data_IF_576916644151
#
_entry.id   IF_576916644151
#
_cell.length_a   1.000
_cell.length_b   1.000
_cell.length_c   1.000
_cell.angle_alpha   90.00
_cell.angle_beta   90.00
_cell.angle_gamma   90.00
#
_symmetry.space_group_name_H-M   'P 1'
#
loop_
_entity.id
_entity.type
_entity.pdbx_description
1 polymer ?
#
# COMPACT_ATOMS: atom_id res chain seq x y z
N UNK A 1 -32.89 12.49 0.47
CA UNK A 1 -32.04 13.48 0.73
C UNK A 1 -31.84 14.15 -0.15
N UNK A 2 -32.86 15.62 0.33
CA UNK A 2 -32.90 16.77 0.03
C UNK A 2 -31.66 17.89 0.82
N UNK A 3 -30.98 18.85 -0.02
CA UNK A 3 -29.82 19.45 0.37
C UNK A 3 -28.38 19.33 0.02
N UNK A 4 -27.63 19.59 -0.50
CA UNK A 4 -26.07 19.94 -0.44
C UNK A 4 -25.32 18.47 0.21
N UNK A 5 -25.75 19.12 1.57
CA UNK A 5 -24.91 18.29 2.48
C UNK A 5 -25.42 16.51 2.88
N UNK A 6 -26.84 16.74 2.42
CA UNK A 6 -27.30 15.44 2.23
C UNK A 6 -27.31 14.53 1.67
N UNK A 7 -26.98 15.62 0.17
CA UNK A 7 -26.74 14.34 -0.80
C UNK A 7 -25.73 13.55 -0.99
N UNK A 8 -24.22 14.32 -0.37
CA UNK A 8 -23.43 14.01 -0.63
C UNK A 8 -22.92 13.09 1.09
N UNK A 9 -23.61 13.13 1.70
CA UNK A 9 -23.62 12.24 2.96
C UNK A 9 -24.49 10.71 2.44
N UNK A 10 -25.58 10.77 1.48
CA UNK A 10 -26.34 9.33 1.16
C UNK A 10 -25.44 8.93 -0.13
N UNK A 11 -24.45 9.83 -0.98
CA UNK A 11 -23.75 8.96 -2.11
C UNK A 11 -22.56 8.63 -1.07
N UNK A 12 -21.79 9.29 -0.25
CA UNK A 12 -20.82 8.17 0.76
C UNK A 12 -21.34 7.22 1.17
N UNK A 13 -22.82 7.15 1.73
CA UNK A 13 -23.44 6.07 2.60
C UNK A 13 -23.22 5.03 1.05
N UNK A 14 -23.89 5.01 -0.33
CA UNK A 14 -24.37 4.43 -0.89
C UNK A 14 -22.74 3.94 -1.22
N UNK A 15 -21.91 4.68 -1.42
CA UNK A 15 -20.45 4.28 -1.97
C UNK A 15 -19.92 3.00 -0.90
N UNK A 16 -20.00 3.73 0.37
CA UNK A 16 -19.12 2.49 1.20
C UNK A 16 -20.44 1.13 1.09
N UNK A 17 -21.59 1.30 0.85
CA UNK A 17 -22.54 -0.44 1.02
C UNK A 17 -21.92 -1.05 -0.20
N UNK A 18 -21.84 -0.56 -0.80
CA UNK A 18 -21.54 -1.16 -2.77
C UNK A 18 -20.23 -1.83 -2.47
N UNK A 19 -20.45 -3.11 -3.24
CA UNK A 19 -19.42 -4.23 -3.62
C UNK A 19 -18.64 -3.69 -4.50
N UNK A 20 -17.63 -2.81 -4.21
CA UNK A 20 -16.46 -2.43 -5.33
C UNK A 20 -15.41 -2.95 -4.79
N UNK A 21 -14.80 -4.22 -5.15
CA UNK A 21 -14.09 -5.39 -4.65
C UNK A 21 -12.48 -3.88 -4.69
N UNK A 22 -12.57 -3.19 -6.12
CA UNK A 22 -10.91 -2.99 -6.44
C UNK A 22 -11.17 -0.98 -5.56
N UNK A 23 -12.20 -0.90 -5.03
CA UNK A 23 -12.02 0.92 -4.48
C UNK A 23 -12.13 1.08 -3.19
N UNK A 24 -13.26 0.18 -2.99
CA UNK A 24 -14.00 0.71 -1.77
C UNK A 24 -13.68 0.32 -0.42
N UNK A 25 -12.59 -0.63 -0.34
CA UNK A 25 -11.94 -0.86 1.22
C UNK A 25 -12.06 0.54 2.31
N UNK A 26 -12.31 0.04 3.11
CA UNK A 26 -12.52 1.09 4.35
C UNK A 26 -11.31 0.63 5.34
N UNK A 27 -10.27 1.74 5.57
CA UNK A 27 -9.20 1.41 6.58
C UNK A 27 -8.37 2.57 6.65
N UNK A 28 -8.02 2.31 8.12
CA UNK A 28 -7.10 3.56 8.60
C UNK A 28 -5.34 3.40 8.47
N UNK A 29 -4.88 4.55 8.03
CA UNK A 29 -3.10 4.55 8.37
C UNK A 29 -2.37 3.02 8.91
N UNK A 30 -2.94 3.25 10.15
CA UNK A 30 -2.59 2.54 11.08
C UNK A 30 -2.25 1.08 11.55
N UNK A 31 -3.72 1.05 10.96
CA UNK A 31 -4.46 -0.50 10.78
C UNK A 31 -3.53 -1.29 9.71
N UNK A 32 -3.41 -0.71 9.26
CA UNK A 32 -2.95 -1.09 7.25
C UNK A 32 -1.56 -1.26 7.61
N UNK A 33 -0.26 -0.56 8.24
CA UNK A 33 1.10 -0.30 8.72
C UNK A 33 1.01 -1.64 9.54
N UNK A 34 0.32 -2.23 10.71
CA UNK A 34 -0.01 -3.10 11.39
C UNK A 34 -0.04 -3.90 10.66
N UNK A 35 -1.14 -4.33 9.84
CA UNK A 35 -1.10 -5.46 9.09
C UNK A 35 0.07 -5.72 8.61
N UNK A 36 0.72 -5.17 7.53
CA UNK A 36 2.13 -5.31 7.26
C UNK A 36 3.26 -5.90 7.28
N UNK A 37 3.23 -5.19 8.87
CA UNK A 37 4.23 -5.40 10.07
C UNK A 37 3.72 -7.10 10.64
N UNK A 38 2.95 -6.83 10.95
CA UNK A 38 2.50 -9.01 11.58
C UNK A 38 2.58 -9.76 10.49
N UNK A 39 3.08 -9.72 8.94
CA UNK A 39 3.16 -10.13 7.74
C UNK A 39 4.94 -10.20 7.76
N UNK A 40 5.77 -9.02 7.87
CA UNK A 40 7.32 -8.83 7.85
C UNK A 40 8.37 -9.17 8.86
N UNK A 41 7.64 -9.12 10.22
CA UNK A 41 8.27 -9.65 11.05
C UNK A 41 8.60 -10.31 11.40
N UNK A 42 10.19 -10.82 11.98
CA UNK A 42 10.77 -12.00 12.39
C UNK A 42 9.97 -12.53 13.81
N UNK A 43 9.05 -11.52 14.86
CA UNK A 43 9.09 -12.45 16.03
C UNK A 43 7.45 -13.22 15.45
N UNK A 44 8.00 -14.50 15.20
CA UNK A 44 7.48 -15.63 14.87
C UNK A 44 6.26 -15.68 15.85
N UNK A 45 6.13 -15.30 17.28
CA UNK A 45 5.04 -15.07 18.56
C UNK A 45 3.87 -14.20 18.05
N UNK A 46 4.09 -13.46 17.07
CA UNK A 46 2.97 -12.13 16.64
C UNK A 46 3.16 -12.32 14.90
N UNK A 47 3.66 -13.12 14.32
CA UNK A 47 3.78 -13.25 12.87
C UNK A 47 2.42 -14.32 11.85
N UNK A 48 1.27 -13.52 11.84
CA UNK A 48 0.54 -14.11 11.00
C UNK A 48 0.65 -14.74 9.72
N UNK A 49 1.20 -15.10 8.94
CA UNK A 49 1.38 -15.73 7.87
C UNK A 49 3.18 -16.71 8.17
N UNK A 50 2.90 -17.73 7.70
CA UNK A 50 4.15 -18.56 7.55
C UNK A 50 4.98 -18.05 6.72
N UNK A 51 6.50 -18.01 6.81
CA UNK A 51 8.04 -17.90 6.25
C UNK A 51 7.24 -18.46 4.37
N UNK A 52 6.78 -19.48 3.96
CA UNK A 52 6.96 -19.85 3.06
C UNK A 52 5.59 -19.39 2.42
N UNK A 53 4.36 -19.25 3.02
CA UNK A 53 3.36 -18.06 2.40
C UNK A 53 3.98 -17.16 1.96
N UNK A 54 4.62 -16.00 2.73
CA UNK A 54 5.09 -15.16 2.18
C UNK A 54 6.12 -14.99 1.31
N UNK A 55 6.85 -16.04 1.07
CA UNK A 55 7.64 -16.20 0.11
C UNK A 55 7.00 -17.03 -1.71
N UNK A 56 6.24 -17.22 -1.18
CA UNK A 56 4.85 -17.85 -2.41
C UNK A 56 3.92 -16.83 -2.94
N UNK A 57 3.84 -15.94 -2.05
CA UNK A 57 2.48 -14.47 -2.30
C UNK A 57 3.85 -13.10 -2.48
N UNK A 58 4.55 -13.56 -2.56
CA UNK A 58 5.62 -12.27 -3.08
C UNK A 58 6.74 -12.83 -3.66
N UNK A 59 6.71 -14.04 -4.32
CA UNK A 59 7.92 -14.85 -5.41
C UNK A 59 6.77 -13.90 -7.32
N UNK A 60 7.94 -13.38 -7.69
CA UNK A 60 7.27 -12.64 -8.95
C UNK A 60 6.46 -13.47 -9.95
N UNK A 61 5.87 -13.08 -9.81
CA UNK A 61 4.59 -13.30 -11.00
C UNK A 61 4.78 -13.45 -13.11
N UNK A 62 4.90 -11.80 -12.54
CA UNK A 62 5.17 -11.02 -14.17
C UNK A 62 5.44 -9.46 -13.95
N UNK A 63 6.66 -9.42 -15.11
CA UNK A 63 7.20 -7.59 -14.83
C UNK A 63 7.33 -7.80 -16.92
N UNK A 64 6.04 -6.71 -16.67
CA UNK A 64 5.72 -6.01 -18.09
C UNK A 64 4.77 -4.59 -17.52
N UNK A 65 4.56 -4.16 -19.13
CA UNK A 65 3.78 -2.65 -19.23
C UNK A 65 2.29 -3.51 -18.69
N UNK A 66 1.63 -2.75 -17.63
CA UNK A 66 0.28 -3.20 -17.28
C UNK A 66 -0.82 -2.48 -18.26
N UNK A 67 -1.54 -2.66 -18.60
CA UNK A 67 -2.31 -2.18 -20.07
C UNK A 67 -3.16 -1.15 -19.31
N UNK A 68 -4.00 -1.07 -18.12
CA UNK A 68 -4.69 -0.27 -17.26
C UNK A 68 -3.92 0.83 -17.10
N UNK A 69 -2.80 0.69 -16.59
CA UNK A 69 -1.77 1.77 -16.19
C UNK A 69 -0.53 2.30 -16.62
N UNK A 70 -0.21 1.55 -17.94
CA UNK A 70 0.12 1.94 -19.32
C UNK A 70 1.49 2.20 -18.60
N UNK A 71 2.06 1.91 -17.03
CA UNK A 71 3.19 2.06 -16.79
C UNK A 71 4.11 0.30 -16.67
N UNK A 72 5.22 0.39 -16.45
CA UNK A 72 6.30 -0.90 -16.49
C UNK A 72 5.94 -1.37 -14.46
N UNK A 73 5.04 -2.60 -14.25
CA UNK A 73 4.76 -2.70 -12.82
C UNK A 73 5.85 -3.82 -12.71
N UNK A 74 6.42 -4.81 -11.84
CA UNK A 74 6.56 -6.31 -10.89
C UNK A 74 5.22 -6.18 -10.21
N UNK A 75 4.59 -7.27 -10.62
CA UNK A 75 3.90 -8.12 -9.89
C UNK A 75 3.61 -9.32 -9.13
N UNK A 76 3.35 -9.90 -8.01
CA UNK A 76 3.29 -10.99 -7.24
C UNK A 76 1.68 -11.32 -7.06
N UNK A 77 1.86 -12.09 -6.26
CA UNK A 77 0.29 -12.56 -5.87
C UNK A 77 -0.36 -11.95 -5.34
N UNK A 78 -0.99 -10.23 -5.58
CA UNK A 78 -1.40 -9.70 -5.27
C UNK A 78 -1.17 -8.58 -4.56
N UNK A 79 0.56 -8.59 -4.70
CA UNK A 79 1.50 -7.15 -4.04
C UNK A 79 1.77 -6.62 -5.86
N UNK A 80 2.03 -5.48 -5.68
CA UNK A 80 3.39 -4.33 -6.61
C UNK A 80 4.51 -4.74 -5.64
N UNK A 81 5.50 -5.01 -6.27
CA UNK A 81 6.90 -5.39 -5.41
C UNK A 81 7.51 -3.85 -6.29
N UNK A 82 8.60 -3.51 -4.78
CA UNK A 82 9.58 -2.26 -4.94
C UNK A 82 10.49 -2.65 -6.11
N UNK A 83 10.08 -1.92 -7.48
CA UNK A 83 10.64 -1.51 -8.65
C UNK A 83 11.35 -0.40 -8.68
N UNK A 84 12.69 -0.43 -8.87
CA UNK A 84 13.78 0.91 -8.76
C UNK A 84 13.60 1.42 -7.39
N UNK A 85 13.52 0.96 -6.45
CA UNK A 85 13.80 1.38 -5.12
C UNK A 85 13.06 2.84 -4.37
N UNK A 86 11.90 3.36 -5.15
CA UNK A 86 11.10 4.10 -5.21
C UNK A 86 9.92 4.76 -4.36
N UNK A 87 8.52 3.48 -4.53
CA UNK A 87 7.71 3.69 -4.76
C UNK A 87 7.54 2.98 -2.78
N UNK A 88 8.15 2.15 -2.57
CA UNK A 88 8.03 1.39 -1.09
C UNK A 88 10.12 1.75 -0.34
N UNK A 89 10.01 2.67 -0.35
CA UNK A 89 11.30 2.58 0.17
C UNK A 89 12.65 2.25 -0.49
N UNK A 90 13.78 1.81 0.14
CA UNK A 90 15.64 1.68 -0.52
C UNK A 90 15.43 -0.25 -0.80
N UNK A 91 14.57 -0.65 -0.30
CA UNK A 91 14.71 -2.16 -0.52
C UNK A 91 13.47 -2.73 -1.66
N UNK A 92 14.65 -3.73 -2.77
CA UNK A 92 13.98 -4.58 -3.85
C UNK A 92 12.94 -5.50 -2.91
N UNK A 93 13.18 -5.63 -2.07
CA UNK A 93 12.21 -6.50 -1.49
C UNK A 93 10.85 -6.20 -0.37
N UNK A 94 10.67 -5.32 -0.71
CA UNK A 94 9.18 -4.45 -0.31
C UNK A 94 8.11 -4.68 -1.26
N UNK A 95 7.56 -4.68 -0.98
CA UNK A 95 5.88 -5.29 -1.59
C UNK A 95 4.56 -4.65 -0.94
N UNK A 96 4.23 -4.10 -1.90
CA UNK A 96 2.89 -3.21 -1.41
C UNK A 96 1.60 -3.04 -2.25
N UNK A 97 0.86 -2.22 -2.24
CA UNK A 97 -0.24 -1.51 -3.15
C UNK A 97 -0.21 0.03 -2.59
N UNK A 98 -0.21 0.68 -4.02
CA UNK A 98 -0.76 2.23 -4.20
C UNK A 98 -2.11 2.32 -4.75
N UNK A 99 -2.44 3.03 -3.95
CA UNK A 99 -4.17 3.48 -4.54
C UNK A 99 -4.54 5.02 -5.03
N UNK A 100 -5.75 4.81 -6.17
CA UNK A 100 -5.95 6.08 -6.30
C UNK A 100 -5.90 7.40 -5.81
N UNK A 101 -5.48 8.35 -5.81
CA UNK A 101 -5.49 9.40 -5.12
C UNK A 101 -3.97 9.85 -4.11
N UNK A 102 -3.09 8.51 -3.85
CA UNK A 102 -2.09 8.50 -3.46
C UNK A 102 -2.15 8.02 -1.99
N UNK A 103 -3.24 7.04 -1.81
CA UNK A 103 -2.75 6.17 -0.75
C UNK A 103 -1.87 5.12 -1.15
N UNK A 104 -0.91 4.66 0.01
CA UNK A 104 -0.13 3.06 -0.12
C UNK A 104 -0.48 2.62 1.78
N UNK A 105 -0.02 1.22 1.05
CA UNK A 105 0.63 0.34 2.38
C UNK A 105 1.57 -0.83 1.70
N UNK A 106 2.56 -0.91 2.66
CA UNK A 106 3.68 -1.79 2.34
C UNK A 106 4.41 -2.35 3.41
N UNK A 107 4.95 -3.48 3.19
CA UNK A 107 5.92 -4.32 4.22
C UNK A 107 7.48 -4.34 3.67
N UNK A 108 8.42 -4.00 4.52
CA UNK A 108 9.44 -4.04 4.20
C UNK A 108 10.00 -5.60 4.84
N UNK A 109 10.35 -6.59 4.65
CA UNK A 109 11.01 -7.38 5.28
C UNK A 109 12.51 -7.70 5.74
N UNK A 110 12.72 -6.38 4.81
CA UNK A 110 14.63 -6.65 5.44
C UNK A 110 14.65 -5.90 6.88
N UNK A 111 13.96 -4.85 6.71
CA UNK A 111 13.91 -3.64 7.95
C UNK A 111 12.70 -4.41 9.25
N UNK A 112 12.39 -5.35 8.96
CA UNK A 112 10.69 -5.50 9.89
C UNK A 112 9.74 -4.63 9.74
N UNK A 113 9.66 -3.69 8.97
CA UNK A 113 8.71 -2.68 8.76
C UNK A 113 7.84 -2.75 8.02
N UNK A 114 6.53 -2.00 8.63
CA UNK A 114 5.07 -1.70 7.77
C UNK A 114 4.47 -0.90 7.66
N UNK A 115 4.41 -0.09 6.61
CA UNK A 115 4.50 1.19 6.14
C UNK A 115 3.02 1.39 5.62
N UNK A 116 2.29 2.79 6.26
CA UNK A 116 1.11 2.89 5.19
C UNK A 116 0.87 4.47 5.43
N UNK A 117 0.57 4.89 4.17
CA UNK A 117 0.01 6.48 4.01
C UNK A 117 -1.58 6.54 3.83
N UNK A 118 -2.48 7.23 4.36
CA UNK A 118 -3.48 7.56 3.69
C UNK A 118 -3.73 9.32 3.69
N UNK A 119 -4.36 10.14 2.91
CA UNK A 119 -4.28 11.59 2.56
C UNK A 119 -6.03 11.82 2.88
N UNK A 120 -6.23 12.76 3.20
CA UNK A 120 -7.65 13.74 3.28
C UNK A 120 -7.90 14.14 1.98
N UNK A 121 -6.93 14.64 1.11
CA UNK A 121 -7.04 15.50 -0.29
C UNK A 121 -6.65 14.54 -1.43
N UNK A 122 -7.12 13.94 -1.78
CA UNK A 122 -6.30 13.15 -3.14
C UNK A 122 -5.92 13.83 -4.23
N UNK A 123 -4.71 13.11 -4.46
CA UNK A 123 -4.45 13.69 -6.03
C UNK A 123 -4.75 13.13 -7.14
N UNK A 124 -4.66 13.25 -8.54
CA UNK A 124 -5.14 12.60 -9.35
C UNK A 124 -3.69 12.12 -9.65
N UNK A 125 -3.02 10.77 -9.05
CA UNK A 125 -1.51 10.30 -8.79
C UNK A 125 -2.47 8.18 -8.88
N UNK A 126 -2.44 7.56 -9.90
CA UNK A 126 -2.76 6.15 -9.24
C UNK A 126 -1.42 5.46 -8.70
N UNK A 127 -0.19 5.70 -8.92
CA UNK A 127 0.95 4.56 -8.43
C UNK A 127 1.62 5.24 -7.67
N UNK A 128 1.96 6.28 -7.42
CA UNK A 128 3.04 6.74 -6.51
C UNK A 128 2.60 8.36 -6.12
N UNK A 129 2.70 9.10 -4.73
CA UNK A 129 2.50 10.05 -4.22
C UNK A 129 3.41 10.87 -4.15
N UNK A 130 4.15 11.81 -4.60
CA UNK A 130 5.13 12.69 -4.23
C UNK A 130 5.29 12.79 -2.62
N UNK A 131 4.32 12.98 -1.85
CA UNK A 131 3.86 13.53 -0.61
C UNK A 131 4.33 11.81 0.53
N UNK A 132 4.21 10.92 0.10
CA UNK A 132 4.17 9.27 0.59
C UNK A 132 5.40 9.40 0.64
N UNK A 133 6.44 9.66 -0.48
CA UNK A 133 7.49 9.33 -0.94
C UNK A 133 8.43 9.90 -0.26
N UNK A 134 8.24 11.36 -0.32
CA UNK A 134 8.97 12.39 0.88
C UNK A 134 9.14 11.35 2.29
N UNK A 135 7.91 11.31 2.87
CA UNK A 135 7.65 10.53 4.29
C UNK A 135 8.40 9.51 4.29
N UNK A 136 7.97 8.45 3.32
CA UNK A 136 8.83 7.52 3.62
C UNK A 136 10.73 7.27 2.96
N UNK A 137 10.74 7.86 2.73
CA UNK A 137 12.50 8.34 2.87
C UNK A 137 12.95 8.86 3.78
N UNK A 138 12.20 9.70 4.14
CA UNK A 138 12.68 10.51 5.84
C UNK A 138 12.74 9.48 6.82
N UNK A 139 11.55 8.78 7.07
CA UNK A 139 11.62 7.51 7.59
C UNK A 139 12.74 6.76 7.86
N UNK A 140 13.01 6.38 6.48
CA UNK A 140 14.38 4.98 6.48
C UNK A 140 15.72 5.93 6.75
N UNK A 141 15.57 7.39 6.14
CA UNK A 141 16.52 8.56 6.90
C UNK A 141 17.28 8.31 8.68
N UNK A 142 15.89 8.46 9.18
CA UNK A 142 15.87 8.20 10.61
C UNK A 142 16.11 7.10 11.27
N UNK A 143 15.68 6.05 10.56
CA UNK A 143 15.98 4.28 10.79
C UNK A 143 17.91 4.26 10.51
N UNK A 144 18.43 5.00 9.88
CA UNK A 144 19.71 4.64 9.40
C UNK A 144 20.41 5.81 10.34
N UNK A 145 20.20 6.53 11.35
CA UNK A 145 20.58 7.06 11.60
C UNK A 145 21.03 8.26 11.26
N UNK A 146 20.53 9.12 9.94
CA UNK A 146 20.81 9.93 9.20
C UNK A 146 19.64 11.45 9.72
#
# INVERSE_FOLDING_TARGET
>A
CEGLVGSEMCIRDRWRAAEIPSANGQGCASAIAKLYSLVVTDDKKIKILKDTTIKTMTAERITNRDLVLDVVTRWSSGFIMNMHKIIYGPEESSFGHSGWGGSCGFGDPKNNLGISYVMNNMKNNVAADGRSIELINETYKCLNGV
#
